data_IF_410959298348
#
_entry.id   IF_410959298348
#
_cell.length_a   1.000
_cell.length_b   1.000
_cell.length_c   1.000
_cell.angle_alpha   90.00
_cell.angle_beta   90.00
_cell.angle_gamma   90.00
#
_symmetry.space_group_name_H-M   'P 1'
#
loop_
_entity.id
_entity.type
_entity.pdbx_description
1 polymer ?
#
# COMPACT_ATOMS: atom_id res chain seq x y z
N UNK A 1 7.20 -17.43 -4.41
CA UNK A 1 6.86 -15.96 -4.62
C UNK A 1 5.39 -16.20 -4.67
N UNK A 2 4.91 -15.91 -3.97
CA UNK A 2 3.24 -15.50 -3.95
C UNK A 2 2.85 -13.87 -4.15
N UNK A 3 2.03 -13.13 -5.41
CA UNK A 3 1.55 -11.68 -5.04
C UNK A 3 -0.29 -12.34 -4.82
N UNK A 4 -0.40 -11.21 -4.03
CA UNK A 4 -2.03 -10.54 -4.24
C UNK A 4 -1.87 -9.28 -3.22
N UNK A 5 -3.31 -8.87 -4.10
CA UNK A 5 -3.54 -7.49 -3.74
C UNK A 5 -3.96 -7.41 -2.51
N UNK A 6 -3.74 -6.13 -1.81
CA UNK A 6 -4.03 -5.59 -0.57
C UNK A 6 -5.03 -4.93 -0.54
N UNK A 7 -6.32 -5.03 0.23
CA UNK A 7 -7.44 -4.61 0.49
C UNK A 7 -7.64 -4.11 1.24
N UNK A 8 -8.58 -2.55 1.57
CA UNK A 8 -9.07 -1.95 2.91
C UNK A 8 -10.34 -1.86 2.49
N UNK A 9 -11.07 -1.27 3.76
CA UNK A 9 -12.28 -0.99 3.68
C UNK A 9 -12.61 0.47 3.85
N UNK A 10 -13.00 1.15 2.56
CA UNK A 10 -13.18 2.83 2.35
C UNK A 10 -13.98 3.11 3.87
N UNK A 11 -13.25 4.60 3.88
CA UNK A 11 -14.06 5.35 5.33
C UNK A 11 -15.13 5.81 5.29
N UNK A 12 -15.76 6.22 3.84
CA UNK A 12 -16.67 7.09 3.45
C UNK A 12 -17.95 6.15 3.04
N UNK A 13 -17.21 5.13 1.84
CA UNK A 13 -18.34 4.19 1.62
C UNK A 13 -18.48 3.08 2.15
N UNK A 14 -17.48 2.17 3.02
CA UNK A 14 -17.50 1.31 3.58
C UNK A 14 -17.18 -0.29 2.38
N UNK A 15 -17.04 0.29 1.39
CA UNK A 15 -16.47 -0.86 0.19
C UNK A 15 -15.25 -1.20 0.14
N UNK A 16 -14.64 -2.25 -0.07
CA UNK A 16 -13.53 -2.64 -0.70
C UNK A 16 -12.76 -2.00 -1.38
N UNK A 17 -11.94 -1.23 -1.36
CA UNK A 17 -11.35 -0.52 -2.01
C UNK A 17 -9.38 -1.26 -1.90
N UNK A 18 -9.05 -0.77 -3.29
CA UNK A 18 -7.47 -1.25 -3.43
C UNK A 18 -6.73 0.16 -3.89
N UNK A 19 -5.79 1.27 -3.52
CA UNK A 19 -5.35 2.22 -3.55
C UNK A 19 -4.17 1.95 -4.78
N UNK A 20 -4.83 3.12 -5.98
CA UNK A 20 -3.56 2.56 -6.98
C UNK A 20 -3.04 4.04 -7.10
N UNK A 21 -1.92 3.61 -8.17
CA UNK A 21 -1.12 5.00 -9.06
C UNK A 21 -1.86 5.55 -10.39
N UNK A 22 -2.83 6.71 -9.94
CA UNK A 22 -3.34 7.55 -11.50
C UNK A 22 -2.12 7.84 -12.40
N UNK A 23 -1.35 8.22 -11.92
CA UNK A 23 0.11 9.13 -11.96
C UNK A 23 1.08 9.25 -11.16
N UNK A 24 2.08 9.14 -11.59
CA UNK A 24 3.55 9.37 -10.49
C UNK A 24 3.54 10.25 -9.75
N UNK A 25 4.33 10.52 -8.87
CA UNK A 25 4.15 11.85 -7.97
C UNK A 25 5.46 12.69 -8.87
N UNK A 26 4.79 14.00 -8.88
CA UNK A 26 5.90 14.79 -9.11
C UNK A 26 6.41 15.51 -8.01
N UNK A 27 7.91 15.53 -8.24
CA UNK A 27 8.79 16.33 -7.23
C UNK A 27 9.61 17.38 -7.96
N UNK A 28 9.41 18.61 -6.96
CA UNK A 28 10.52 19.70 -7.28
C UNK A 28 11.20 20.35 -6.01
N UNK A 29 12.11 21.26 -6.26
CA UNK A 29 12.80 21.86 -5.31
C UNK A 29 12.31 23.43 -5.40
N UNK A 30 12.20 24.00 -4.19
CA UNK A 30 12.12 25.32 -3.94
C UNK A 30 14.07 25.80 -3.72
N UNK A 31 14.44 26.68 -4.35
CA UNK A 31 16.24 26.71 -4.13
C UNK A 31 15.90 28.16 -3.45
N UNK A 32 16.97 27.82 -2.60
CA UNK A 32 16.84 29.56 -1.71
C UNK A 32 17.57 30.49 -2.30
N UNK A 33 18.43 30.61 -3.05
CA UNK A 33 19.21 31.34 -3.93
C UNK A 33 18.23 32.30 -5.38
N UNK A 34 17.71 31.35 -6.03
CA UNK A 34 17.22 31.68 -7.37
C UNK A 34 15.87 30.49 -7.36
N UNK A 35 15.36 30.87 -8.85
CA UNK A 35 14.10 30.14 -8.80
C UNK A 35 14.56 28.48 -9.85
N UNK A 36 14.11 27.28 -9.70
CA UNK A 36 14.55 26.05 -10.25
C UNK A 36 12.92 25.54 -10.81
N UNK A 37 13.44 25.32 -12.32
CA UNK A 37 11.79 25.08 -12.57
C UNK A 37 11.92 23.68 -13.24
N UNK A 38 12.93 22.28 -12.22
CA UNK A 38 13.23 21.55 -13.03
C UNK A 38 12.29 20.06 -12.14
N UNK A 39 11.20 19.16 -12.61
CA UNK A 39 10.98 18.56 -12.07
C UNK A 39 11.05 16.58 -12.32
N UNK A 40 10.92 16.03 -11.34
CA UNK A 40 10.90 14.83 -11.75
C UNK A 40 9.60 14.10 -11.46
N UNK A 41 9.50 12.95 -12.28
CA UNK A 41 8.34 12.02 -11.95
C UNK A 41 8.45 10.69 -11.24
N UNK A 42 8.33 10.49 -9.88
CA UNK A 42 8.56 9.35 -9.39
C UNK A 42 7.03 8.60 -8.53
N UNK A 43 7.07 7.45 -9.13
CA UNK A 43 5.96 6.63 -8.63
C UNK A 43 6.56 6.57 -6.59
N UNK A 44 5.06 6.35 -5.81
CA UNK A 44 5.33 5.94 -4.91
C UNK A 44 6.20 4.59 -4.82
N UNK A 45 6.53 4.14 -3.69
CA UNK A 45 6.96 2.81 -3.09
C UNK A 45 5.26 2.21 -2.60
N UNK A 46 5.23 1.06 -2.23
CA UNK A 46 3.85 0.31 -1.51
C UNK A 46 3.74 0.70 -0.64
N UNK A 47 4.46 1.20 0.44
CA UNK A 47 4.75 1.29 2.02
C UNK A 47 4.30 3.24 1.37
N UNK A 48 4.56 3.70 0.95
CA UNK A 48 4.13 5.48 0.66
C UNK A 48 2.73 5.23 0.19
N UNK A 49 2.43 4.09 -0.52
CA UNK A 49 0.95 4.36 -1.38
C UNK A 49 -0.16 4.85 -0.20
N UNK A 50 0.41 2.80 0.69
CA UNK A 50 -0.61 2.93 2.07
C UNK A 50 -0.63 4.04 2.60
N UNK A 51 0.52 4.72 2.86
CA UNK A 51 0.94 5.68 3.69
C UNK A 51 -0.13 7.02 3.57
N UNK A 52 -0.62 7.27 1.84
CA UNK A 52 -1.11 8.34 1.93
C UNK A 52 -2.76 7.81 1.74
N UNK A 53 -3.78 6.54 2.43
CA UNK A 53 -4.68 6.27 2.53
C UNK A 53 -4.81 6.80 4.28
N UNK A 54 -4.30 7.19 4.75
CA UNK A 54 -4.46 7.66 6.53
C UNK A 54 -5.62 8.41 6.14
N UNK A 55 -6.50 8.34 6.64
CA UNK A 55 -8.19 8.69 6.57
C UNK A 55 -8.77 8.27 6.01
N UNK A 56 -8.76 8.02 4.68
CA UNK A 56 -9.39 7.54 3.48
C UNK A 56 -10.39 5.82 3.67
N UNK A 57 -8.95 5.10 4.25
CA UNK A 57 -9.48 3.67 4.90
C UNK A 57 -9.46 3.83 6.03
N UNK A 58 -10.97 2.86 6.87
CA UNK A 58 -11.02 2.67 8.52
C UNK A 58 -10.02 2.36 8.98
N UNK A 59 -8.74 1.76 9.29
CA UNK A 59 -8.04 1.08 9.67
C UNK A 59 -6.53 2.01 9.81
N UNK A 60 -5.80 1.79 11.09
CA UNK A 60 -4.73 2.69 10.78
C UNK A 60 -3.31 1.87 10.27
N UNK A 61 -3.19 2.65 8.73
CA UNK A 61 -2.47 2.32 8.00
C UNK A 61 -0.73 1.64 8.08
N UNK A 62 -0.41 2.21 9.40
CA UNK A 62 0.68 2.07 10.15
C UNK A 62 0.79 0.70 10.77
N UNK A 63 0.14 0.45 10.91
CA UNK A 63 0.32 -0.88 11.69
C UNK A 63 -0.36 -2.09 10.88
N UNK A 64 -0.87 -1.83 9.72
CA UNK A 64 -1.54 -2.42 8.59
C UNK A 64 0.43 -2.99 8.14
N UNK A 65 1.52 -2.24 7.50
CA UNK A 65 2.69 -1.93 7.19
C UNK A 65 3.37 -2.84 7.99
N UNK A 66 3.21 -2.43 9.66
CA UNK A 66 3.81 -3.23 10.59
C UNK A 66 3.23 -4.93 10.51
N UNK A 67 2.16 -5.59 10.62
CA UNK A 67 2.08 -6.21 10.38
C UNK A 67 2.02 -7.59 9.27
N UNK A 68 2.85 -6.56 8.21
CA UNK A 68 2.97 -7.58 6.89
C UNK A 68 4.34 -7.62 6.61
N UNK A 69 5.22 -6.64 7.20
CA UNK A 69 6.84 -6.73 6.90
C UNK A 69 7.19 -7.98 7.50
N UNK A 70 7.06 -8.53 8.38
CA UNK A 70 7.37 -10.12 9.11
C UNK A 70 7.52 -11.15 7.85
N UNK A 71 6.27 -11.06 6.90
CA UNK A 71 5.64 -12.29 6.07
C UNK A 71 6.26 -11.45 4.72
N UNK A 72 6.42 -10.56 4.41
CA UNK A 72 6.48 -9.91 2.99
C UNK A 72 6.54 -8.64 2.49
N UNK A 73 6.68 -8.04 1.81
CA UNK A 73 7.15 -6.83 1.33
C UNK A 73 5.97 -6.19 0.04
N UNK A 74 5.37 -4.87 0.49
CA UNK A 74 4.35 -4.40 -0.29
C UNK A 74 4.74 -3.81 -1.45
N UNK A 75 4.40 -3.71 -2.74
CA UNK A 75 5.10 -2.96 -3.95
C UNK A 75 4.05 -2.65 -4.75
N UNK A 76 4.38 -1.87 -5.64
CA UNK A 76 3.58 -1.71 -7.34
C UNK A 76 3.77 -2.15 -8.14
N UNK A 77 2.59 -2.99 -8.49
CA UNK A 77 2.86 -3.61 -9.37
C UNK A 77 2.75 -3.16 -10.55
N UNK A 78 3.18 -3.57 -11.75
CA UNK A 78 2.69 -2.44 -13.19
C UNK A 78 2.81 -1.24 -13.15
N UNK A 79 3.64 -0.79 -12.07
CA UNK A 79 3.28 0.77 -11.86
C UNK A 79 2.61 1.41 -11.30
N UNK A 80 1.26 0.70 -11.10
CA UNK A 80 -0.25 0.85 -10.37
C UNK A 80 -0.80 0.20 -9.65
N UNK A 81 -0.76 -1.04 -9.37
CA UNK A 81 -1.31 -1.90 -8.37
C UNK A 81 -0.93 -1.52 -7.31
N UNK A 82 -1.15 -2.03 -6.10
CA UNK A 82 -0.94 -2.34 -4.70
C UNK A 82 -1.20 -3.83 -4.27
N UNK A 83 -0.10 -4.47 -4.12
CA UNK A 83 0.28 -5.97 -3.91
C UNK A 83 1.77 -6.21 -2.49
N UNK A 84 1.11 -7.41 -2.10
CA UNK A 84 1.87 -7.92 -1.26
C UNK A 84 2.71 -9.15 -1.72
N UNK A 85 3.72 -9.21 -1.80
CA UNK A 85 4.66 -10.50 -2.14
C UNK A 85 5.07 -10.45 -1.09
N UNK A 86 4.69 -12.41 -0.74
CA UNK A 86 5.27 -13.18 -0.01
C UNK A 86 6.20 -14.44 -0.54
N UNK A 87 7.05 -14.75 0.52
CA UNK A 87 8.28 -16.07 -0.25
C UNK A 87 6.95 -17.51 -0.40
N UNK A 88 6.43 -17.90 0.73
CA UNK A 88 5.33 -19.12 0.64
C UNK A 88 4.08 -18.85 0.72
N UNK A 89 3.10 -20.15 0.66
CA UNK A 89 2.17 -20.70 0.57
C UNK A 89 1.98 -20.37 2.86
N UNK A 90 2.71 -20.74 3.25
CA UNK A 90 2.76 -20.26 4.59
C UNK A 90 2.87 -18.83 5.15
N UNK A 91 3.79 -18.46 4.51
CA UNK A 91 3.59 -17.04 4.80
C UNK A 91 2.83 -16.34 4.63
N UNK A 92 1.57 -16.71 3.70
CA UNK A 92 0.27 -16.09 2.92
C UNK A 92 -0.54 -16.10 3.60
N UNK A 93 -0.78 -17.61 4.44
CA UNK A 93 -1.69 -18.35 5.28
C UNK A 93 -1.79 -17.21 6.98
N UNK A 94 -0.44 -17.35 7.42
CA UNK A 94 -0.16 -16.28 8.29
C UNK A 94 -0.25 -15.25 8.12
N UNK A 95 0.28 -14.31 7.06
CA UNK A 95 -0.21 -13.13 6.72
C UNK A 95 -1.25 -13.08 7.21
N UNK A 96 -2.35 -13.41 6.03
CA UNK A 96 -4.02 -13.59 6.19
C UNK A 96 -4.81 -13.59 7.54
N UNK A 97 -4.13 -14.15 8.36
CA UNK A 97 -4.45 -14.58 9.72
C UNK A 97 -4.15 -13.60 10.42
N UNK A 98 -2.95 -12.70 10.46
CA UNK A 98 -2.51 -12.11 11.44
C UNK A 98 -3.51 -10.58 10.94
N UNK A 99 -3.44 -10.42 9.92
CA UNK A 99 -4.45 -9.33 9.49
C UNK A 99 -5.39 -9.53 9.43
N UNK A 100 -6.53 -10.95 9.81
CA UNK A 100 -7.79 -10.99 9.93
C UNK A 100 -7.94 -10.81 11.41
N UNK A 101 -6.71 -11.39 12.52
CA UNK A 101 -6.90 -11.28 13.93
C UNK A 101 -7.23 -9.66 14.33
N UNK A 102 -6.18 -8.85 13.52
CA UNK A 102 -5.99 -7.46 13.90
C UNK A 102 -7.37 -6.50 13.53
N UNK A 103 -7.82 -6.91 11.64
CA UNK A 103 -8.67 -5.62 11.24
C UNK A 103 -9.74 -6.33 10.80
N UNK A 104 -10.42 -7.58 11.25
CA UNK A 104 -11.39 -8.33 11.01
C UNK A 104 -10.81 -8.75 8.99
N UNK A 105 -12.64 -7.82 8.92
CA UNK A 105 -12.58 -8.03 7.46
C UNK A 105 -12.32 -6.66 6.42
N UNK A 106 -11.59 -6.05 7.53
CA UNK A 106 -11.40 -4.10 7.35
C UNK A 106 -10.48 -4.35 6.24
N UNK A 107 -9.42 -5.21 6.24
CA UNK A 107 -8.17 -5.73 5.15
C UNK A 107 -7.98 -6.75 4.99
N UNK A 108 -7.53 -7.45 3.21
CA UNK A 108 -7.34 -8.59 3.20
C UNK A 108 -6.70 -8.80 1.99
N UNK A 109 -6.46 -9.99 1.58
CA UNK A 109 -5.34 -10.37 0.59
C UNK A 109 -6.19 -11.05 -0.25
N UNK A 110 -6.21 -10.85 -1.77
CA UNK A 110 -6.54 -11.52 -2.86
C UNK A 110 -5.46 -11.88 -3.81
N UNK A 111 -5.29 -13.46 -3.74
CA UNK A 111 -3.91 -13.61 -4.50
C UNK A 111 -4.39 -13.50 -5.82
N UNK A 112 -3.34 -13.06 -6.61
CA UNK A 112 -3.43 -13.28 -7.82
C UNK A 112 -3.42 -14.56 -8.66
#
# INVERSE_FOLDING_TARGET
>A
MIRAKLWFTCAAMHDPVMPIIVKPSVLGWKAKRRDVELTIERAFTGEELVLRMKGWVTTDVKHVIEIIKPYGYIKVLDEEDLVVEVESEEEYEKLTSALKEKFGDQVFLEKL
#
